data_IF_259855719419
#
_entry.id   IF_259855719419
#
_cell.length_a   1.000
_cell.length_b   1.000
_cell.length_c   1.000
_cell.angle_alpha   90.00
_cell.angle_beta   90.00
_cell.angle_gamma   90.00
#
_symmetry.space_group_name_H-M   'P 1'
#
loop_
_entity.id
_entity.type
_entity.pdbx_description
1 polymer ?
#
# COMPACT_ATOMS: atom_id res chain seq x y z
N UNK A 1 -8.19 0.02 55.16
CA UNK A 1 -8.29 0.09 53.48
C UNK A 1 -7.77 -1.36 53.26
N UNK A 2 -8.37 -2.21 52.65
CA UNK A 2 -7.38 -3.35 51.58
C UNK A 2 -6.84 -2.86 50.45
N UNK A 3 -5.47 -2.92 50.90
CA UNK A 3 -4.37 -3.11 49.40
C UNK A 3 -4.50 -3.79 48.70
N UNK A 4 -5.73 -3.50 47.64
CA UNK A 4 -6.14 -4.00 46.57
C UNK A 4 -4.67 -4.34 45.37
N UNK A 5 -4.26 -5.61 45.86
CA UNK A 5 -2.60 -5.78 44.78
C UNK A 5 -3.37 -5.65 43.36
N UNK A 6 -2.56 -5.12 42.05
CA UNK A 6 -3.04 -4.48 40.58
C UNK A 6 -2.23 -5.57 40.11
N UNK A 7 -2.76 -7.08 39.39
CA UNK A 7 -2.16 -7.69 38.89
C UNK A 7 -2.54 -7.28 37.19
N UNK A 8 -0.92 -7.07 36.61
CA UNK A 8 -0.76 -6.71 35.31
C UNK A 8 -0.72 -8.27 34.59
N UNK A 9 -1.12 -8.38 33.31
CA UNK A 9 -0.35 -9.38 32.40
C UNK A 9 0.81 -8.94 31.72
N UNK A 10 1.72 -9.79 30.90
CA UNK A 10 3.04 -9.36 30.75
C UNK A 10 2.98 -8.78 29.57
N UNK A 11 3.51 -8.22 29.22
CA UNK A 11 4.61 -7.36 29.84
C UNK A 11 4.97 -6.42 30.70
N UNK A 12 5.69 -6.61 31.76
CA UNK A 12 5.80 -5.57 33.25
C UNK A 12 6.42 -4.12 32.94
N UNK A 13 7.21 -4.46 31.70
CA UNK A 13 8.10 -3.61 31.45
C UNK A 13 7.14 -2.75 29.92
N UNK A 14 7.28 -1.39 29.53
CA UNK A 14 6.89 -1.07 28.95
C UNK A 14 8.03 0.20 28.40
N UNK A 15 7.94 0.17 27.04
CA UNK A 15 8.58 1.41 26.26
C UNK A 15 7.65 2.56 26.30
N UNK A 16 8.58 3.67 26.07
CA UNK A 16 7.62 4.91 25.75
C UNK A 16 7.16 4.89 24.34
N UNK A 17 6.49 3.63 23.36
CA UNK A 17 6.29 3.22 22.27
C UNK A 17 4.99 3.04 22.34
N UNK A 18 3.71 3.54 21.76
CA UNK A 18 2.37 3.01 21.99
C UNK A 18 2.16 3.05 20.63
N UNK A 19 1.22 2.13 19.91
CA UNK A 19 0.29 1.46 18.91
C UNK A 19 -0.12 3.50 18.17
N UNK A 20 -0.39 4.16 19.19
CA UNK A 20 -1.24 5.54 18.39
C UNK A 20 0.13 6.42 18.04
N UNK A 21 1.19 6.36 18.67
CA UNK A 21 2.69 7.10 18.07
C UNK A 21 2.76 6.89 17.02
N UNK A 22 2.85 5.24 16.38
CA UNK A 22 3.47 4.56 15.41
C UNK A 22 2.42 5.00 14.07
N UNK A 23 1.09 4.66 14.65
CA UNK A 23 0.13 5.23 13.22
C UNK A 23 0.38 6.46 13.08
N UNK A 24 0.32 7.72 14.08
CA UNK A 24 0.63 8.82 13.20
C UNK A 24 2.03 9.42 13.27
N UNK A 25 2.95 8.75 13.24
CA UNK A 25 4.27 8.69 12.54
C UNK A 25 4.01 8.32 11.13
N UNK A 26 3.28 7.36 10.95
CA UNK A 26 3.07 6.64 9.38
C UNK A 26 2.01 7.67 8.43
N UNK A 27 1.12 8.54 9.50
CA UNK A 27 0.46 9.08 9.03
C UNK A 27 1.33 10.73 8.40
N UNK A 28 2.49 10.78 9.32
CA UNK A 28 3.03 12.16 9.28
C UNK A 28 3.99 11.03 8.02
N UNK A 29 4.79 10.26 7.71
CA UNK A 29 4.85 9.96 6.77
C UNK A 29 4.21 9.69 5.37
N UNK A 30 2.82 10.08 5.28
CA UNK A 30 2.80 9.86 4.20
C UNK A 30 2.28 11.38 3.19
N UNK A 31 2.33 12.50 4.87
CA UNK A 31 1.96 14.23 4.03
C UNK A 31 2.62 14.33 2.84
N UNK A 32 4.00 14.09 2.75
CA UNK A 32 4.58 14.55 1.40
C UNK A 32 4.31 13.80 0.56
N UNK A 33 3.61 12.87 0.04
CA UNK A 33 2.79 12.15 -0.97
C UNK A 33 1.71 12.84 -1.19
N UNK A 34 0.47 12.95 -0.32
CA UNK A 34 -0.67 14.01 0.51
C UNK A 34 -0.57 15.20 0.02
N UNK A 35 0.47 16.00 -0.25
CA UNK A 35 0.86 17.15 -0.44
C UNK A 35 0.98 17.16 -2.24
N UNK A 36 2.04 16.26 -2.62
CA UNK A 36 2.18 16.36 -4.18
C UNK A 36 0.62 16.00 -4.65
N UNK A 37 -0.18 14.84 -4.22
CA UNK A 37 -1.06 14.59 -5.17
C UNK A 37 -2.27 15.45 -4.71
N UNK A 38 -2.25 16.55 -4.41
CA UNK A 38 -3.24 17.46 -3.95
C UNK A 38 -2.76 18.55 -5.21
N UNK A 39 -1.77 18.64 -5.15
CA UNK A 39 -0.49 19.50 -6.43
C UNK A 39 -1.02 18.95 -7.52
N UNK A 40 -1.11 18.23 -7.96
CA UNK A 40 -0.70 17.11 -9.18
C UNK A 40 -2.34 17.05 -9.30
N UNK A 41 -3.64 16.32 -8.55
CA UNK A 41 -4.54 15.91 -9.13
C UNK A 41 -6.00 17.00 -8.59
N UNK A 42 -5.66 18.20 -8.10
CA UNK A 42 -5.62 19.30 -7.12
C UNK A 42 -7.45 19.13 -6.48
N UNK A 43 -8.72 19.52 -6.86
CA UNK A 43 -10.09 18.95 -6.50
C UNK A 43 -10.59 17.57 -5.57
N UNK A 44 -10.17 16.94 -7.17
CA UNK A 44 -10.41 15.72 -7.05
C UNK A 44 -9.47 14.55 -6.11
N UNK A 45 -8.53 15.06 -5.76
CA UNK A 45 -7.83 14.02 -5.19
C UNK A 45 -8.09 14.52 -3.65
N UNK A 46 -8.55 15.76 -3.32
CA UNK A 46 -9.05 16.27 -1.83
C UNK A 46 -10.31 16.06 -1.95
N UNK A 47 -11.06 15.27 -2.29
CA UNK A 47 -12.42 15.02 -2.39
C UNK A 47 -12.65 13.58 -2.10
N UNK A 48 -11.33 12.97 -2.73
CA UNK A 48 -11.10 11.17 -2.77
C UNK A 48 -10.73 11.28 -1.08
N UNK A 49 -9.69 11.90 -1.04
CA UNK A 49 -9.24 11.37 -0.14
C UNK A 49 -9.68 11.87 1.24
N UNK A 50 -11.00 12.71 1.34
CA UNK A 50 -11.96 13.47 2.52
C UNK A 50 -12.67 12.62 2.43
N UNK A 51 -13.17 11.62 1.37
CA UNK A 51 -14.77 10.74 1.52
C UNK A 51 -13.90 9.57 1.73
N UNK A 52 -12.56 9.02 1.85
CA UNK A 52 -12.37 7.64 1.97
C UNK A 52 -12.22 7.54 3.27
N UNK A 53 -11.40 8.79 4.04
CA UNK A 53 -11.14 8.87 5.64
C UNK A 53 -12.15 8.43 6.32
N UNK A 54 -13.07 9.71 5.81
CA UNK A 54 -14.33 9.80 6.68
C UNK A 54 -15.28 9.06 6.56
N UNK A 55 -15.60 7.71 5.32
CA UNK A 55 -16.19 6.62 5.08
C UNK A 55 -15.70 5.33 6.07
N UNK A 56 -13.88 5.91 6.07
CA UNK A 56 -13.46 4.45 6.89
C UNK A 56 -13.84 4.45 8.16
N UNK A 57 -13.50 6.20 9.03
CA UNK A 57 -13.58 6.31 10.45
C UNK A 57 -14.88 6.12 10.64
N UNK A 58 -16.19 6.34 9.60
CA UNK A 58 -17.41 6.37 10.04
C UNK A 58 -17.50 4.64 10.51
N UNK A 59 -17.43 4.17 9.47
CA UNK A 59 -17.89 2.94 9.52
C UNK A 59 -16.78 2.09 10.82
N UNK A 60 -15.55 2.15 10.95
CA UNK A 60 -15.30 1.97 12.19
C UNK A 60 -15.87 2.14 13.66
N UNK A 61 -16.37 3.42 13.78
CA UNK A 61 -17.19 3.71 14.47
C UNK A 61 -18.39 3.21 14.52
N UNK A 62 -18.97 2.85 13.90
CA UNK A 62 -20.49 2.23 13.39
C UNK A 62 -20.74 0.68 13.96
N UNK A 63 -19.59 0.04 13.01
CA UNK A 63 -19.29 -1.02 13.34
C UNK A 63 -19.11 -1.34 15.05
N UNK A 64 -18.30 -0.86 15.85
CA UNK A 64 -17.42 -1.22 17.13
C UNK A 64 -18.90 -0.69 17.91
N UNK A 65 -19.25 0.70 17.48
CA UNK A 65 -20.76 1.08 18.61
C UNK A 65 -22.15 -0.24 18.43
N UNK A 66 -22.35 -0.01 17.29
CA UNK A 66 -23.63 -1.15 16.94
C UNK A 66 -23.89 -2.53 17.04
N UNK A 67 -22.74 -2.93 16.30
CA UNK A 67 -22.14 -4.47 15.84
C UNK A 67 -21.55 -5.15 16.99
N UNK A 68 -20.83 -4.36 17.28
CA UNK A 68 -19.57 -5.28 18.65
C UNK A 68 -19.84 -4.92 19.75
N UNK A 69 -20.50 -3.95 19.99
CA UNK A 69 -21.25 -3.15 21.66
C UNK A 69 -19.87 -3.16 21.92
N UNK A 70 -18.56 -2.32 21.59
CA UNK A 70 -17.82 -2.56 22.66
C UNK A 70 -17.93 -0.91 23.36
N UNK A 71 -17.50 -1.04 24.21
CA UNK A 71 -17.48 0.20 25.38
C UNK A 71 -16.66 1.29 25.18
N UNK A 72 -15.06 1.04 24.60
CA UNK A 72 -14.01 1.51 24.23
C UNK A 72 -14.07 1.93 22.40
N UNK A 73 -13.71 3.22 21.99
CA UNK A 73 -13.44 3.39 20.61
C UNK A 73 -12.63 3.68 20.38
N UNK A 74 -11.90 2.58 19.30
CA UNK A 74 -10.56 2.40 19.00
C UNK A 74 -10.61 3.62 17.64
N UNK A 75 -11.40 4.50 17.25
CA UNK A 75 -11.55 5.43 16.39
C UNK A 75 -9.71 6.36 16.31
N UNK A 76 -9.50 6.62 17.73
CA UNK A 76 -8.49 7.75 18.10
C UNK A 76 -7.07 6.66 17.70
N UNK A 77 -6.87 5.65 17.67
CA UNK A 77 -5.87 4.78 17.39
C UNK A 77 -4.86 5.47 15.96
N UNK A 78 -5.71 5.86 15.08
CA UNK A 78 -5.02 6.25 14.11
C UNK A 78 -5.72 5.48 12.72
N UNK A 79 -5.77 4.03 13.37
CA UNK A 79 -5.28 3.01 11.65
C UNK A 79 -6.81 2.95 10.76
N UNK A 80 -7.62 3.86 11.38
CA UNK A 80 -9.06 3.92 9.93
C UNK A 80 -8.68 5.26 9.61
N UNK A 81 -8.27 6.06 9.94
CA UNK A 81 -7.41 6.96 8.88
C UNK A 81 -6.27 6.58 7.83
N UNK A 82 -5.09 5.94 8.68
CA UNK A 82 -4.68 5.61 7.69
C UNK A 82 -4.99 4.20 6.61
N UNK A 83 -5.88 3.96 6.75
CA UNK A 83 -6.55 2.47 5.88
C UNK A 83 -7.75 3.79 5.39
N UNK A 84 -7.70 4.92 5.25
CA UNK A 84 -8.49 5.66 4.43
C UNK A 84 -7.59 6.57 3.70
N UNK A 85 -6.76 6.42 3.94
CA UNK A 85 -5.67 7.53 2.86
C UNK A 85 -5.03 6.56 1.89
N UNK A 86 -4.53 4.91 2.91
CA UNK A 86 -4.20 4.14 1.67
C UNK A 86 -4.83 3.81 0.59
N UNK A 87 -5.69 3.55 1.28
CA UNK A 87 -7.00 3.09 0.09
C UNK A 87 -7.12 4.22 -0.95
N UNK A 88 -7.50 5.71 -0.66
CA UNK A 88 -7.84 6.93 -1.29
C UNK A 88 -6.29 6.91 -1.96
N UNK A 89 -5.17 6.86 -1.71
CA UNK A 89 -3.92 6.72 -2.79
C UNK A 89 -3.81 5.68 -3.74
N UNK A 90 -4.21 4.46 -3.61
CA UNK A 90 -5.03 3.25 -4.74
C UNK A 90 -5.81 3.71 -5.60
N UNK A 91 -6.74 4.86 -5.39
CA UNK A 91 -8.02 5.50 -6.06
C UNK A 91 -8.03 6.30 -7.92
N UNK A 92 -8.32 6.53 -8.79
CA UNK A 92 -7.93 7.62 -9.39
C UNK A 92 -9.01 8.78 -8.70
N UNK A 93 -8.61 10.31 -9.35
CA UNK A 93 -8.87 11.05 -8.53
C UNK A 93 -10.08 11.35 -9.07
N UNK A 94 -10.88 11.32 -10.03
CA UNK A 94 -12.16 11.62 -10.68
C UNK A 94 -13.44 10.00 -10.33
N UNK A 95 -13.14 9.24 -9.38
CA UNK A 95 -13.68 8.11 -8.94
C UNK A 95 -14.94 8.43 -8.16
N UNK A 96 -16.21 7.94 -8.67
CA UNK A 96 -17.32 8.46 -8.16
C UNK A 96 -17.52 8.44 -6.48
N UNK A 97 -17.88 9.16 -5.76
CA UNK A 97 -18.06 9.09 -4.38
C UNK A 97 -18.78 7.61 -3.96
N UNK A 98 -19.77 7.07 -4.10
CA UNK A 98 -20.51 6.27 -3.95
C UNK A 98 -19.88 4.85 -4.02
N UNK A 99 -18.71 4.57 -4.43
CA UNK A 99 -17.74 3.48 -4.78
C UNK A 99 -16.75 3.65 -4.09
N UNK A 100 -16.39 4.47 -3.29
CA UNK A 100 -15.12 4.95 -2.06
C UNK A 100 -16.05 4.69 -1.09
N UNK A 101 -17.09 4.81 -0.59
CA UNK A 101 -17.71 4.99 0.41
C UNK A 101 -17.71 3.01 -0.05
N UNK A 102 -18.14 2.30 -0.51
CA UNK A 102 -18.45 1.10 -0.39
C UNK A 102 -17.21 0.25 -0.77
N UNK A 103 -16.23 1.15 -1.02
CA UNK A 103 -14.57 0.40 -1.14
C UNK A 103 -14.20 0.14 0.47
N UNK A 104 -14.70 1.99 1.19
CA UNK A 104 -13.94 1.70 2.46
C UNK A 104 -14.75 0.85 3.43
N UNK A 105 -16.17 0.46 3.23
CA UNK A 105 -17.39 -0.66 4.26
C UNK A 105 -16.29 -1.82 4.28
N UNK A 106 -15.74 -2.18 2.60
CA UNK A 106 -15.35 -3.31 2.68
C UNK A 106 -13.85 -3.21 3.34
N UNK A 107 -12.79 -2.30 3.19
CA UNK A 107 -11.72 -2.14 3.49
C UNK A 107 -11.71 -2.16 5.41
N UNK A 108 -12.54 -1.39 6.11
CA UNK A 108 -12.89 -1.74 7.33
C UNK A 108 -13.40 -2.66 7.84
N UNK A 109 -15.20 -2.93 7.08
CA UNK A 109 -16.21 -4.43 7.45
C UNK A 109 -15.51 -5.65 7.07
N UNK A 110 -15.08 -5.65 5.95
CA UNK A 110 -14.35 -7.09 5.54
C UNK A 110 -13.43 -7.19 6.13
N UNK A 111 -11.93 -6.55 5.59
CA UNK A 111 -11.08 -6.49 5.87
C UNK A 111 -10.68 -6.04 7.16
N UNK A 112 -11.19 -5.51 8.37
CA UNK A 112 -10.55 -5.20 9.48
C UNK A 112 -11.25 -6.00 10.76
N UNK A 113 -13.07 -5.45 10.74
CA UNK A 113 -13.92 -5.81 12.07
C UNK A 113 -14.10 -6.81 12.16
N UNK A 114 -14.29 -7.61 10.87
CA UNK A 114 -14.51 -8.95 11.20
C UNK A 114 -13.78 -9.83 12.10
N UNK A 115 -12.30 -9.89 11.61
CA UNK A 115 -11.52 -10.29 12.34
C UNK A 115 -11.55 -9.85 13.64
N UNK A 116 -11.97 -8.72 14.36
CA UNK A 116 -11.63 -8.19 15.62
C UNK A 116 -11.02 -7.19 15.93
N UNK A 117 -10.70 -6.45 14.47
CA UNK A 117 -10.11 -4.97 14.85
C UNK A 117 -8.45 -5.06 14.62
N UNK A 118 -7.61 -4.16 14.87
CA UNK A 118 -6.66 -3.89 14.90
C UNK A 118 -5.48 -4.90 15.44
N UNK A 119 -4.76 -5.73 14.69
CA UNK A 119 -4.16 -6.47 15.33
C UNK A 119 -4.46 -7.97 14.83
N UNK A 120 -5.42 -8.53 14.41
CA UNK A 120 -6.37 -9.61 14.08
C UNK A 120 -6.26 -9.58 12.47
N UNK A 121 -6.16 -8.74 11.29
CA UNK A 121 -6.73 -8.43 10.38
C UNK A 121 -5.29 -9.96 9.33
N UNK A 122 -5.70 -10.49 8.90
CA UNK A 122 -5.21 -11.29 8.29
C UNK A 122 -4.58 -10.71 6.66
N UNK A 123 -5.41 -9.86 6.27
CA UNK A 123 -4.31 -9.09 5.41
C UNK A 123 -4.52 -7.52 5.79
N UNK A 124 -3.98 -6.90 4.92
CA UNK A 124 -4.41 -5.03 4.57
C UNK A 124 -5.58 -4.67 4.35
N UNK A 125 -5.96 -4.09 5.49
CA UNK A 125 -7.47 -3.72 5.19
C UNK A 125 -7.84 -2.87 3.94
N UNK A 126 -6.74 -1.76 3.53
CA UNK A 126 -6.82 -0.89 2.17
C UNK A 126 -6.91 -1.93 0.91
N UNK A 127 -5.80 -2.71 1.28
CA UNK A 127 -5.64 -3.58 0.04
C UNK A 127 -6.92 -4.35 -0.68
N UNK A 128 -7.50 -5.33 0.94
CA UNK A 128 -9.11 -5.47 0.96
C UNK A 128 -10.14 -4.77 0.25
N UNK A 129 -9.95 -3.75 0.25
CA UNK A 129 -11.29 -2.82 -0.10
C UNK A 129 -11.17 -2.43 -1.59
N UNK A 130 -9.34 -2.09 -1.81
CA UNK A 130 -9.29 -1.94 -3.23
C UNK A 130 -9.22 -2.96 -4.30
N UNK A 131 -8.36 -4.50 -4.11
CA UNK A 131 -8.72 -5.53 -4.47
C UNK A 131 -10.30 -5.70 -5.31
N UNK A 132 -11.39 -5.57 -4.09
CA UNK A 132 -12.78 -5.64 -4.14
C UNK A 132 -13.16 -4.79 -5.14
N UNK A 133 -12.73 -3.48 -5.14
CA UNK A 133 -13.04 -2.43 -6.29
C UNK A 133 -12.62 -2.63 -7.51
N UNK A 134 -11.52 -3.27 -7.66
CA UNK A 134 -10.44 -3.43 -9.36
C UNK A 134 -11.57 -4.74 -9.40
N UNK A 135 -12.15 -5.51 -8.95
CA UNK A 135 -13.08 -6.60 -9.45
C UNK A 135 -14.29 -6.05 -10.03
N UNK A 136 -14.81 -5.51 -8.67
CA UNK A 136 -16.19 -4.94 -9.25
C UNK A 136 -16.89 -4.53 -10.39
N UNK A 137 -15.61 -2.94 -10.40
CA UNK A 137 -15.58 -1.62 -10.59
C UNK A 137 -14.82 -1.72 -11.69
N UNK A 138 -14.18 -2.11 -12.53
CA UNK A 138 -12.88 -3.05 -13.49
C UNK A 138 -12.85 -1.31 -14.26
N UNK A 139 -13.80 -0.79 -14.88
CA UNK A 139 -14.18 -0.10 -15.73
C UNK A 139 -13.42 1.81 -14.96
N UNK A 140 -14.50 2.10 -13.68
CA UNK A 140 -13.95 2.94 -12.90
C UNK A 140 -12.42 3.43 -12.35
N UNK A 141 -12.31 1.94 -12.08
CA UNK A 141 -11.38 2.02 -11.30
C UNK A 141 -9.92 1.91 -12.42
N UNK A 142 -10.10 1.62 -13.68
CA UNK A 142 -9.03 1.71 -14.46
C UNK A 142 -8.76 2.91 -15.59
N UNK A 143 -9.97 4.25 -14.90
CA UNK A 143 -9.98 5.33 -15.52
C UNK A 143 -9.30 6.51 -15.25
N UNK A 144 -7.68 6.95 -15.45
CA UNK A 144 -6.77 7.48 -15.02
C UNK A 144 -6.83 8.99 -15.28
N UNK A 145 -7.27 10.05 -14.81
CA UNK A 145 -6.98 11.46 -14.92
C UNK A 145 -5.87 11.57 -15.00
N UNK A 146 -5.37 12.61 -16.29
CA UNK A 146 -4.37 13.35 -16.59
C UNK A 146 -4.01 14.55 -15.23
N UNK A 147 -2.67 14.49 -15.32
CA UNK A 147 -2.53 15.47 -13.57
C UNK A 147 -2.52 17.07 -14.58
N UNK A 148 -2.56 17.89 -13.83
CA UNK A 148 -2.79 19.81 -13.47
C UNK A 148 -4.23 19.80 -14.31
N UNK A 149 -5.14 19.04 -13.53
CA UNK A 149 -6.85 19.72 -14.04
C UNK A 149 -7.13 19.67 -12.27
N UNK A 150 -6.90 20.90 -11.84
CA UNK A 150 -6.96 21.40 -10.71
C UNK A 150 -8.83 21.44 -10.20
N UNK A 151 -9.33 21.82 -11.05
CA UNK A 151 -10.75 22.51 -10.86
C UNK A 151 -11.67 21.29 -11.27
N UNK A 152 -11.04 20.05 -12.21
CA UNK A 152 -12.14 18.96 -12.55
C UNK A 152 -12.36 17.61 -11.26
N UNK A 153 -13.40 17.06 -11.40
CA UNK A 153 -13.51 15.82 -10.79
C UNK A 153 -14.16 14.79 -11.66
N UNK A 154 -15.63 14.78 -11.79
CA UNK A 154 -15.90 13.67 -12.48
C UNK A 154 -15.77 13.71 -14.08
N UNK A 155 -15.77 15.07 -14.46
CA UNK A 155 -15.56 15.25 -16.24
C UNK A 155 -14.10 15.16 -16.31
N UNK A 156 -12.75 15.01 -15.39
CA UNK A 156 -11.19 15.11 -16.11
C UNK A 156 -11.16 14.48 -17.06
N UNK A 157 -10.28 14.97 -17.99
CA UNK A 157 -9.45 13.63 -19.18
C UNK A 157 -9.03 13.21 -18.31
N UNK A 158 -8.53 11.36 -18.80
CA UNK A 158 -8.19 10.67 -18.97
C UNK A 158 -6.89 10.20 -19.95
N UNK A 159 -5.94 9.70 -19.31
CA UNK A 159 -4.89 9.28 -20.32
C UNK A 159 -4.35 7.70 -20.05
N UNK A 160 -3.31 7.48 -20.97
CA UNK A 160 -3.22 6.08 -20.87
C UNK A 160 -1.71 6.13 -19.76
N UNK A 161 -1.82 5.29 -18.76
CA UNK A 161 -1.14 5.44 -17.47
C UNK A 161 0.40 4.07 -18.04
N UNK A 162 1.72 5.10 -18.00
CA UNK A 162 3.07 4.18 -18.28
C UNK A 162 2.75 2.87 -17.84
N UNK A 163 2.42 2.20 -16.87
CA UNK A 163 1.94 0.88 -16.81
C UNK A 163 1.47 0.22 -17.71
N UNK A 164 -0.13 0.76 -18.47
CA UNK A 164 -0.73 0.84 -19.61
C UNK A 164 0.12 0.65 -20.74
N UNK A 165 0.64 1.66 -21.35
CA UNK A 165 2.14 1.59 -22.17
C UNK A 165 3.05 0.36 -22.42
N UNK A 166 3.90 0.34 -21.07
CA UNK A 166 4.46 -0.90 -21.07
C UNK A 166 3.51 -2.57 -21.32
N UNK A 167 2.40 -2.71 -20.78
CA UNK A 167 1.99 -3.49 -21.25
C UNK A 167 1.53 -3.78 -22.69
N UNK A 168 1.29 -2.62 -23.30
CA UNK A 168 1.31 -2.77 -25.23
C UNK A 168 2.61 -3.33 -25.83
N UNK A 169 3.18 -2.34 -25.37
CA UNK A 169 4.21 -3.27 -25.61
C UNK A 169 5.19 -4.86 -25.19
N UNK A 170 4.64 -5.25 -24.22
CA UNK A 170 4.96 -6.62 -24.04
C UNK A 170 3.59 -7.48 -24.94
N UNK A 171 2.75 -6.78 -25.57
CA UNK A 171 1.55 -7.12 -26.52
C UNK A 171 1.96 -7.16 -27.73
N UNK A 172 3.22 -5.98 -28.06
CA UNK A 172 3.44 -6.40 -29.66
C UNK A 172 3.66 -4.87 -30.48
N UNK A 173 3.41 -3.89 -29.64
CA UNK A 173 3.13 -2.39 -29.74
C UNK A 173 4.72 -1.61 -29.54
N UNK A 174 5.49 -2.14 -30.80
CA UNK A 174 6.49 -1.47 -30.52
C UNK A 174 6.74 -0.11 -30.35
N UNK A 175 5.97 0.71 -30.57
CA UNK A 175 6.04 2.28 -30.62
C UNK A 175 5.26 2.52 -29.28
N UNK A 176 5.07 2.07 -28.50
CA UNK A 176 4.59 2.05 -26.85
C UNK A 176 5.52 2.64 -25.96
N UNK A 177 6.45 2.03 -26.25
CA UNK A 177 7.83 2.35 -25.09
C UNK A 177 7.73 3.55 -25.50
N UNK A 178 8.25 4.68 -26.85
CA UNK A 178 8.49 5.45 -27.04
C UNK A 178 8.05 6.79 -26.93
N UNK A 179 6.37 6.09 -26.03
CA UNK A 179 5.73 7.31 -25.66
C UNK A 179 5.90 7.39 -24.34
N UNK A 180 6.51 6.74 -23.47
CA UNK A 180 6.91 6.72 -22.12
C UNK A 180 7.49 8.36 -21.68
N UNK A 181 6.53 8.63 -20.81
CA UNK A 181 7.33 9.71 -20.08
C UNK A 181 8.52 9.54 -19.51
N UNK A 182 9.96 10.66 -19.16
CA UNK A 182 10.80 10.48 -19.15
C UNK A 182 11.17 10.05 -17.64
N UNK A 183 12.39 9.33 -17.49
CA UNK A 183 12.51 8.72 -15.87
C UNK A 183 12.43 9.75 -14.70
N UNK A 184 12.77 11.51 -15.04
CA UNK A 184 12.84 12.11 -14.52
C UNK A 184 11.32 12.48 -13.96
N UNK A 185 10.67 12.42 -15.10
CA UNK A 185 9.48 12.72 -15.08
C UNK A 185 8.59 11.77 -14.22
N UNK A 186 8.77 10.16 -14.73
CA UNK A 186 8.10 9.39 -13.95
C UNK A 186 8.38 9.53 -12.17
N UNK A 187 9.58 9.94 -11.70
CA UNK A 187 10.34 10.14 -10.29
C UNK A 187 9.85 11.15 -9.96
N UNK A 188 9.60 12.27 -10.57
CA UNK A 188 8.93 13.54 -9.99
C UNK A 188 7.47 13.27 -9.78
N UNK A 189 6.86 12.46 -10.88
CA UNK A 189 5.46 12.16 -10.66
C UNK A 189 4.71 13.13 -11.75
N UNK A 190 4.84 13.06 -12.80
CA UNK A 190 4.10 13.92 -13.79
C UNK A 190 3.55 13.20 -14.78
N UNK A 191 3.21 11.90 -14.54
CA UNK A 191 2.20 10.86 -15.21
C UNK A 191 0.81 10.60 -14.89
N UNK A 192 -0.09 10.28 -15.59
CA UNK A 192 -1.23 9.97 -15.08
C UNK A 192 -1.13 8.42 -14.10
N UNK A 193 -2.01 8.38 -13.52
CA UNK A 193 -1.80 7.20 -11.92
C UNK A 193 -2.92 7.80 -11.10
N UNK A 194 -2.51 6.57 -9.86
CA UNK A 194 -3.69 6.76 -9.19
C UNK A 194 -2.49 7.70 -7.62
N UNK A 195 -3.63 8.20 -6.94
CA UNK A 195 -3.45 9.48 -6.31
C UNK A 195 -2.02 9.61 -5.35
N UNK A 196 -1.33 8.34 -4.51
CA UNK A 196 -1.08 8.04 -4.00
C UNK A 196 0.91 7.70 -5.27
N UNK A 197 0.73 7.04 -6.53
CA UNK A 197 1.59 6.44 -7.26
C UNK A 197 2.39 7.32 -7.78
N UNK A 198 2.32 8.97 -7.50
CA UNK A 198 2.59 9.63 -8.52
C UNK A 198 3.68 10.51 -8.21
N UNK A 199 4.50 10.69 -7.15
CA UNK A 199 5.91 11.04 -7.31
C UNK A 199 6.47 10.07 -5.98
N UNK A 200 7.59 9.16 -6.85
CA UNK A 200 8.59 8.40 -6.15
C UNK A 200 8.96 9.32 -5.34
N UNK A 201 9.55 10.44 -5.04
CA UNK A 201 10.48 11.30 -4.06
C UNK A 201 9.78 11.63 -3.35
N UNK A 202 8.35 11.56 -3.20
CA UNK A 202 7.42 11.86 -1.58
C UNK A 202 7.63 10.72 -1.29
N UNK A 203 7.93 9.53 -2.11
CA UNK A 203 7.39 8.43 -0.80
C UNK A 203 8.43 8.07 -0.47
N UNK A 204 9.88 8.58 -0.95
CA UNK A 204 11.08 7.85 -0.32
C UNK A 204 11.23 8.79 0.51
N UNK A 205 11.01 10.14 0.74
CA UNK A 205 11.12 10.86 1.82
C UNK A 205 10.17 10.54 2.82
N UNK A 206 9.55 9.76 2.70
CA UNK A 206 8.16 9.27 3.88
C UNK A 206 8.94 7.76 3.80
N UNK A 207 9.46 6.95 3.64
CA UNK A 207 10.82 6.19 3.34
C UNK A 207 11.57 5.92 4.65
N UNK A 208 12.79 7.56 4.42
CA UNK A 208 13.15 7.59 4.96
C UNK A 208 13.16 8.75 6.74
N UNK A 209 11.66 9.19 6.80
CA UNK A 209 11.28 9.64 8.48
C UNK A 209 10.94 8.07 8.62
N UNK A 210 10.44 6.97 8.18
CA UNK A 210 10.03 5.98 8.84
C UNK A 210 11.28 5.33 9.41
N UNK A 211 12.10 5.21 8.91
CA UNK A 211 13.48 4.48 9.02
C UNK A 211 14.12 5.11 9.75
N UNK A 212 14.30 6.67 10.31
CA UNK A 212 14.65 7.66 10.88
C UNK A 212 14.05 7.16 12.30
N UNK A 213 13.03 6.68 12.30
CA UNK A 213 12.22 6.64 13.69
C UNK A 213 11.86 5.76 14.18
N UNK A 214 12.24 4.28 13.43
CA UNK A 214 12.65 3.10 13.57
C UNK A 214 10.94 2.48 13.78
N UNK A 215 10.36 3.19 12.86
CA UNK A 215 8.85 2.16 12.50
C UNK A 215 8.72 1.16 11.80
N UNK A 216 9.60 1.16 10.90
CA UNK A 216 9.75 0.28 9.72
C UNK A 216 11.42 -0.49 9.89
N UNK A 217 11.38 -1.41 9.89
CA UNK A 217 13.16 -1.96 8.92
C UNK A 217 13.30 -1.91 7.19
N UNK A 218 14.00 -1.76 7.10
CA UNK A 218 14.69 -1.47 5.69
C UNK A 218 14.08 -2.71 4.87
N UNK A 219 14.35 -3.97 5.69
CA UNK A 219 14.23 -5.39 5.12
C UNK A 219 13.47 -5.78 4.19
N UNK A 220 12.23 -5.42 4.40
CA UNK A 220 10.77 -5.36 2.82
C UNK A 220 11.21 -4.56 2.00
N UNK A 221 10.99 -3.58 2.08
CA UNK A 221 10.98 -2.32 0.76
C UNK A 221 12.52 -2.85 -0.13
N UNK A 222 13.84 -2.26 0.61
CA UNK A 222 14.58 -3.09 -0.50
C UNK A 222 14.67 -3.82 -0.98
N UNK A 223 14.31 -4.90 -0.36
CA UNK A 223 13.93 -7.08 -0.98
C UNK A 223 12.99 -6.62 -2.11
N UNK A 224 12.35 -5.75 -2.18
CA UNK A 224 10.65 -5.83 -3.28
C UNK A 224 11.82 -4.70 -4.60
N UNK A 225 12.05 -4.07 -3.71
CA UNK A 225 12.33 -2.71 -5.28
C UNK A 225 14.00 -3.50 -5.81
N UNK A 226 14.87 -4.67 -5.25
CA UNK A 226 16.25 -5.08 -5.40
C UNK A 226 15.32 -6.58 -6.41
N UNK A 227 14.45 -6.81 -5.40
CA UNK A 227 13.93 -8.00 -7.02
C UNK A 227 13.16 -7.54 -8.10
N UNK A 228 12.36 -6.58 -7.84
CA UNK A 228 11.70 -5.84 -8.81
C UNK A 228 12.83 -5.46 -10.21
N UNK A 229 13.84 -4.43 -9.59
CA UNK A 229 14.71 -4.06 -10.37
C UNK A 229 15.75 -5.24 -11.17
N UNK A 230 16.26 -6.36 -10.66
CA UNK A 230 16.87 -7.28 -11.09
C UNK A 230 16.32 -8.33 -12.20
N UNK A 231 14.45 -8.40 -11.95
CA UNK A 231 14.05 -9.38 -12.44
C UNK A 231 13.57 -8.39 -13.99
N UNK A 232 13.22 -7.32 -13.83
CA UNK A 232 12.61 -6.11 -14.96
C UNK A 232 14.25 -6.13 -15.48
N UNK A 233 15.48 -6.11 -14.76
CA UNK A 233 15.98 -5.87 -15.90
C UNK A 233 16.89 -7.03 -16.66
N UNK A 234 16.79 -8.30 -16.15
CA UNK A 234 17.06 -9.40 -16.64
C UNK A 234 16.10 -9.53 -18.24
N UNK A 235 14.97 -9.35 -17.99
CA UNK A 235 13.61 -9.52 -18.76
C UNK A 235 14.21 -7.91 -20.54
N UNK A 236 14.74 -6.78 -19.52
CA UNK A 236 14.88 -6.15 -20.37
C UNK A 236 16.10 -6.33 -21.36
N UNK A 237 17.45 -6.92 -20.39
CA UNK A 237 18.41 -7.53 -21.58
C UNK A 237 17.80 -8.46 -22.04
N UNK A 238 17.06 -9.50 -22.44
CA UNK A 238 16.65 -10.61 -23.04
C UNK A 238 15.95 -9.57 -24.65
N UNK A 239 14.90 -8.73 -24.53
CA UNK A 239 14.58 -7.70 -25.45
C UNK A 239 14.36 -6.43 -25.04
N UNK A 240 15.25 -5.31 -25.05
CA UNK A 240 14.91 -4.31 -24.84
C UNK A 240 13.70 -3.30 -25.65
N UNK A 241 13.05 -4.16 -26.80
CA UNK A 241 11.80 -3.58 -27.42
C UNK A 241 11.10 -3.73 -27.18
N UNK A 242 10.46 -4.92 -26.51
CA UNK A 242 9.22 -5.72 -25.46
C UNK A 242 9.25 -5.52 -24.04
N UNK A 243 10.09 -5.58 -23.32
CA UNK A 243 10.63 -5.00 -21.57
C UNK A 243 10.94 -3.65 -21.87
N UNK A 244 10.21 -2.74 -20.58
CA UNK A 244 10.84 -1.15 -20.51
C UNK A 244 12.02 -1.46 -19.62
N UNK A 245 12.57 -0.13 -19.42
CA UNK A 245 13.90 -0.14 -18.00
C UNK A 245 13.01 -0.63 -17.18
N UNK A 246 14.54 -1.27 -15.97
CA UNK A 246 14.13 -1.62 -14.63
C UNK A 246 13.88 -0.13 -13.81
N UNK A 247 14.01 0.70 -14.79
CA UNK A 247 13.63 2.25 -13.72
C UNK A 247 12.41 2.23 -13.76
N UNK A 248 12.34 2.31 -15.15
CA UNK A 248 10.64 2.91 -15.35
C UNK A 248 9.58 1.71 -14.34
N UNK A 249 10.37 0.75 -14.42
CA UNK A 249 9.04 0.03 -13.48
C UNK A 249 9.61 -0.34 -12.16
N UNK A 250 10.50 0.58 -11.48
CA UNK A 250 10.43 1.26 -9.96
C UNK A 250 9.56 2.15 -10.00
N UNK A 251 9.81 3.13 -10.62
CA UNK A 251 8.57 4.40 -10.24
C UNK A 251 7.83 4.41 -11.09
N UNK A 252 6.94 3.08 -11.69
CA UNK A 252 5.37 3.36 -11.86
C UNK A 252 4.56 2.33 -11.44
N UNK A 253 3.44 2.76 -11.16
CA UNK A 253 2.30 2.14 -10.65
C UNK A 253 2.29 2.21 -9.29
N UNK A 254 2.15 1.62 -8.32
CA UNK A 254 1.53 1.04 -7.17
C UNK A 254 2.61 0.77 -6.44
N UNK A 255 4.08 0.42 -7.08
CA UNK A 255 5.30 -0.62 -6.60
C UNK A 255 5.70 0.55 -5.24
N UNK A 256 6.07 1.69 -5.09
CA UNK A 256 6.96 2.55 -4.40
C UNK A 256 5.98 2.22 -3.03
N UNK A 257 4.78 2.94 -3.02
CA UNK A 257 3.40 3.02 -2.25
C UNK A 257 3.50 1.49 -1.69
N UNK A 258 3.11 0.68 -2.30
CA UNK A 258 2.99 -1.02 -1.83
C UNK A 258 4.04 -1.35 -1.04
N UNK A 259 5.47 -1.09 -1.73
CA UNK A 259 6.86 -1.48 -0.59
C UNK A 259 7.17 -0.79 0.40
N UNK A 260 6.71 0.39 0.46
CA UNK A 260 6.88 0.77 1.69
C UNK A 260 6.07 0.97 2.47
N UNK A 261 4.76 1.60 2.28
CA UNK A 261 3.55 1.51 3.26
C UNK A 261 2.63 0.67 3.22
N UNK A 262 2.34 -0.26 2.35
CA UNK A 262 1.58 -1.60 2.51
C UNK A 262 1.82 -2.59 2.84
N UNK A 263 3.10 -3.26 2.42
CA UNK A 263 3.53 -4.39 2.11
C UNK A 263 4.69 -4.45 3.89
N UNK A 264 4.77 -3.11 4.23
CA UNK A 264 5.54 -3.00 5.96
C UNK A 264 4.19 -2.78 7.29
N UNK A 265 2.81 -3.28 6.91
CA UNK A 265 2.36 -3.46 7.62
C UNK A 265 2.38 -4.00 8.90
N UNK A 266 2.68 -4.23 9.89
CA UNK A 266 2.69 -4.91 11.56
C UNK A 266 2.10 -5.83 11.21
N UNK A 267 0.94 -5.91 11.32
CA UNK A 267 -0.06 -7.58 11.12
C UNK A 267 0.25 -8.21 10.27
N UNK A 268 0.58 -7.71 9.53
CA UNK A 268 0.37 -8.84 8.14
C UNK A 268 1.91 -9.35 7.00
N UNK A 269 2.92 -8.86 8.04
CA UNK A 269 4.43 -8.55 7.38
C UNK A 269 4.92 -9.80 8.36
N UNK A 270 5.79 -10.41 7.84
CA UNK A 270 7.02 -11.35 8.91
C UNK A 270 7.25 -10.87 9.70
N UNK A 271 7.45 -11.65 10.79
CA UNK A 271 8.33 -11.16 12.39
C UNK A 271 9.97 -11.30 11.95
N UNK A 272 10.42 -12.03 11.17
CA UNK A 272 11.70 -12.20 11.54
C UNK A 272 12.39 -11.92 10.27
N UNK A 273 13.92 -11.05 10.60
CA UNK A 273 14.35 -10.25 9.10
C UNK A 273 14.93 -11.30 8.11
N UNK A 274 14.90 -13.01 8.10
CA UNK A 274 15.16 -13.83 7.11
C UNK A 274 13.74 -13.57 6.76
N UNK A 275 12.32 -13.87 7.31
CA UNK A 275 10.94 -13.98 6.53
C UNK A 275 10.65 -12.71 5.94
N UNK A 276 11.05 -11.48 6.45
CA UNK A 276 10.63 -10.09 5.85
C UNK A 276 11.88 -10.20 4.23
N UNK A 277 12.57 -10.85 4.05
CA UNK A 277 13.39 -11.03 2.92
C UNK A 277 12.49 -11.78 2.03
N UNK A 278 12.32 -13.14 2.28
CA UNK A 278 11.40 -14.08 1.88
C UNK A 278 10.31 -13.46 1.20
N UNK A 279 9.39 -12.85 2.01
CA UNK A 279 8.37 -12.07 2.00
C UNK A 279 8.64 -11.15 0.97
N UNK A 280 9.71 -10.06 0.88
CA UNK A 280 10.04 -9.16 -0.26
C UNK A 280 10.37 -9.57 -1.50
N UNK A 281 11.06 -10.52 -1.67
CA UNK A 281 11.48 -11.54 -2.66
C UNK A 281 10.34 -11.91 -3.38
N UNK A 282 9.30 -12.57 -2.83
CA UNK A 282 8.43 -13.44 -3.68
C UNK A 282 7.30 -12.04 -3.69
N UNK A 283 7.18 -11.11 -2.98
CA UNK A 283 5.82 -9.45 -3.46
C UNK A 283 6.91 -9.17 -4.97
N UNK A 284 7.64 -9.01 -4.68
CA UNK A 284 9.16 -8.56 -6.13
C UNK A 284 8.86 -9.33 -7.04
N UNK A 285 8.46 -10.55 -7.22
CA UNK A 285 9.28 -11.44 -7.96
C UNK A 285 7.45 -11.54 -8.51
N UNK A 286 6.22 -11.54 -8.08
CA UNK A 286 5.01 -11.85 -7.75
C UNK A 286 4.33 -10.94 -9.14
N UNK A 287 5.10 -9.66 -8.67
CA UNK A 287 5.27 -7.88 -9.43
C UNK A 287 5.11 -7.81 -10.82
N UNK A 288 6.44 -8.33 -10.91
CA UNK A 288 6.56 -8.48 -12.40
C UNK A 288 6.02 -8.95 -12.80
N UNK A 289 5.81 -10.34 -12.20
CA UNK A 289 5.10 -11.41 -13.13
C UNK A 289 3.91 -10.78 -13.52
N UNK A 290 2.88 -10.66 -12.91
CA UNK A 290 1.79 -10.07 -12.91
C UNK A 290 1.75 -8.95 -13.93
N UNK A 291 2.40 -8.24 -13.99
CA UNK A 291 2.87 -6.71 -15.02
C UNK A 291 3.04 -7.27 -16.42
N UNK A 292 3.75 -8.29 -16.42
CA UNK A 292 4.38 -8.54 -17.80
C UNK A 292 3.68 -9.67 -17.98
N UNK A 293 2.71 -10.76 -17.48
CA UNK A 293 1.87 -12.14 -17.86
C UNK A 293 0.66 -12.06 -17.41
N UNK A 294 0.08 -11.31 -16.83
CA UNK A 294 -1.06 -11.04 -15.72
C UNK A 294 -2.26 -10.02 -17.14
N UNK A 295 -2.87 -10.39 -16.42
CA UNK A 295 -4.57 -9.12 -17.21
C UNK A 295 -4.30 -8.13 -16.30
N UNK A 296 -4.07 -7.62 -15.09
CA UNK A 296 -4.25 -6.33 -14.67
C UNK A 296 -2.30 -5.76 -14.97
N UNK A 297 -2.68 -4.28 -15.38
CA UNK A 297 -1.04 -3.71 -15.55
C UNK A 297 -0.62 -3.21 -14.11
N UNK A 298 -1.35 -3.34 -13.02
CA UNK A 298 -0.89 -3.34 -11.78
C UNK A 298 -0.43 -4.48 -11.26
N UNK A 299 0.57 -4.93 -10.78
CA UNK A 299 0.61 -6.46 -10.04
C UNK A 299 0.55 -6.06 -8.40
N UNK A 300 1.30 -5.19 -7.70
CA UNK A 300 1.78 -4.87 -6.63
C UNK A 300 0.44 -4.89 -5.45
N UNK A 301 -0.43 -4.81 -5.85
CA UNK A 301 -1.84 -5.16 -4.88
C UNK A 301 -1.62 -6.07 -4.22
N UNK A 302 -1.83 -6.85 -5.69
CA UNK A 302 -2.21 -8.34 -6.09
C UNK A 302 -1.04 -9.33 -5.08
N UNK A 303 0.01 -9.48 -5.85
CA UNK A 303 1.40 -9.80 -4.55
C UNK A 303 1.34 -9.63 -3.29
N UNK A 304 1.36 -8.27 -2.87
CA UNK A 304 1.07 -8.25 -1.17
C UNK A 304 -0.16 -8.77 -0.54
N UNK A 305 -1.65 -8.99 -1.45
CA UNK A 305 -2.49 -9.46 -0.88
C UNK A 305 -2.58 -11.34 -0.80
N UNK A 306 -1.35 -11.76 -2.17
CA UNK A 306 -1.43 -13.19 -1.83
C UNK A 306 -0.49 -13.73 -1.28
N UNK A 307 0.46 -13.28 -0.93
CA UNK A 307 1.70 -12.84 0.08
C UNK A 307 1.68 -12.84 1.77
N UNK A 308 0.46 -12.14 1.76
CA UNK A 308 0.29 -11.76 3.33
C UNK A 308 -0.97 -13.30 3.73
N UNK A 309 -1.36 -13.19 2.84
CA UNK A 309 -1.89 -15.30 3.32
C UNK A 309 -1.15 -16.65 3.29
N UNK A 310 0.57 -16.11 3.03
CA UNK A 310 1.37 -16.61 3.03
C UNK A 310 2.31 -16.31 4.12
N UNK A 311 1.75 -15.26 5.16
CA UNK A 311 2.63 -14.56 6.12
C UNK A 311 2.45 -15.97 7.22
N UNK A 312 1.63 -16.43 7.79
CA UNK A 312 1.56 -17.40 8.66
C UNK A 312 2.51 -18.77 8.36
N UNK A 313 2.52 -19.34 7.19
CA UNK A 313 3.50 -19.96 6.76
C UNK A 313 4.91 -19.98 7.38
N UNK A 314 5.38 -18.33 6.79
CA UNK A 314 6.16 -17.81 6.69
C UNK A 314 6.97 -17.96 8.28
N UNK A 315 6.47 -17.46 8.97
CA UNK A 315 6.69 -17.27 10.08
C UNK A 315 6.47 -18.69 11.00
N UNK A 316 6.14 -20.04 10.46
CA UNK A 316 6.37 -20.97 11.03
C UNK A 316 7.32 -21.70 11.10
N UNK A 317 8.17 -21.49 9.27
CA UNK A 317 9.38 -21.92 9.30
C UNK A 317 10.66 -20.92 9.37
N UNK A 318 10.52 -19.82 9.85
CA UNK A 318 11.11 -18.62 10.00
C UNK A 318 10.99 -17.97 11.58
N UNK A 319 11.13 -19.14 12.37
CA UNK A 319 10.69 -18.45 13.85
C UNK A 319 11.59 -18.04 13.96
N UNK A 320 11.87 -16.58 15.11
CA UNK A 320 13.13 -16.45 15.97
C UNK A 320 13.70 -17.43 16.88
N UNK A 321 14.67 -17.34 17.32
CA UNK A 321 15.29 -18.19 18.44
C UNK A 321 14.94 -17.86 19.58
N UNK A 322 14.66 -19.12 20.10
CA UNK A 322 14.41 -18.85 21.55
C UNK A 322 15.11 -18.64 22.53
N UNK A 323 14.55 -17.96 23.81
CA UNK A 323 15.99 -17.30 24.98
C UNK A 323 16.31 -18.27 25.48
N UNK A 324 18.04 -18.64 25.37
CA UNK A 324 18.52 -20.21 26.06
C UNK A 324 18.56 -21.31 25.13
N UNK A 325 17.91 -20.92 23.93
CA UNK A 325 18.87 -21.90 22.81
C UNK A 325 19.81 -22.21 22.55
N UNK A 326 20.49 -23.16 22.73
CA UNK A 326 22.38 -23.72 21.98
C UNK A 326 22.06 -23.48 20.81
N UNK A 327 22.96 -22.61 20.19
CA UNK A 327 22.64 -22.58 18.85
C UNK A 327 24.47 -23.65 18.47
N UNK A 328 23.09 -25.55 18.03
CA UNK A 328 24.30 -26.12 17.53
C UNK A 328 25.47 -25.90 15.91
N UNK A 329 26.65 -25.32 16.14
CA UNK A 329 27.46 -24.94 15.16
C UNK A 329 27.29 -26.08 14.18
#
# INVERSE_FOLDING_TARGET
>A
MANKLIVSLSPHVHSGDSIQKNMYGVLIALIPALLVSFYMFGLGAVVVTLTSVAACVFFEWAITKFILKRERSTICDGSAIITGVLLAFNLPSNLPLWIIIIGALVAIGVGKMTFGGLGCNPFNPALVGLIFLLISFPVQMTSWPLVQQWGSYTDAETGATPLALMKMAVKGDANALGQLPDTLSLFLGNNPGSLGEVSALALLLGLGYMLWKKIISWHIPVSILVTVFVFAGLMHLVDPVAYASPLAHLFTGGLMLGAIFMATDYVTSPMTHKGMIIYGVAIGFLTVVIRLFGAYPEGMSFAIFIMNAFTPLINTYCKPKRFGEVVKK
#
